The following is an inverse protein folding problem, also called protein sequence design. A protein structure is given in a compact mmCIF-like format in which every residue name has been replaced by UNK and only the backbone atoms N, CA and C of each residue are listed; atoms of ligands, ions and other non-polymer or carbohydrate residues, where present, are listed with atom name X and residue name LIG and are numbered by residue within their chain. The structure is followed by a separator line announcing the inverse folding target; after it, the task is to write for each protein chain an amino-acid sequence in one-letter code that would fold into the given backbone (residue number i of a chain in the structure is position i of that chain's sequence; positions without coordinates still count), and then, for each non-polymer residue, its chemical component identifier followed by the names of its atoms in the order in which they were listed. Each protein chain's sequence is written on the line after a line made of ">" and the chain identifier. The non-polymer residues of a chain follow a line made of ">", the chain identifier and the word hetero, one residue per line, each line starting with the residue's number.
data_IF_962020400427
#
_entry.id   IF_962020400427
#
_cell.length_a   1.000
_cell.length_b   1.000
_cell.length_c   1.000
_cell.angle_alpha   90.00
_cell.angle_beta   90.00
_cell.angle_gamma   90.00
#
_symmetry.space_group_name_H-M   'P 1'
#
loop_
_entity.id
_entity.type
_entity.pdbx_description
1 polymer ?
#
# COMPACT_ATOMS: atom_id res chain seq x y z
N UNK A 1 -48.62 -17.57 12.51
CA UNK A 1 -47.32 -18.10 12.11
C UNK A 1 -46.83 -17.23 11.41
N UNK A 2 -47.35 -16.99 9.94
CA UNK A 2 -46.98 -16.16 8.94
C UNK A 2 -47.00 -14.70 9.14
N UNK A 3 -48.26 -14.22 10.10
CA UNK A 3 -47.82 -12.68 10.36
C UNK A 3 -46.35 -11.93 11.50
N UNK A 4 -46.27 -13.20 12.44
CA UNK A 4 -45.03 -13.67 13.13
C UNK A 4 -43.75 -12.99 12.17
N UNK A 5 -43.63 -14.16 11.13
CA UNK A 5 -42.58 -14.50 10.26
C UNK A 5 -42.44 -12.71 9.30
N UNK A 6 -43.85 -12.49 9.03
CA UNK A 6 -43.64 -10.96 8.25
C UNK A 6 -43.16 -9.58 9.39
N UNK A 7 -43.68 -10.06 10.48
CA UNK A 7 -43.23 -8.78 11.34
C UNK A 7 -42.01 -9.10 11.59
N UNK A 8 -41.40 -9.77 12.22
CA UNK A 8 -39.89 -9.76 12.26
C UNK A 8 -38.87 -9.54 11.49
N UNK A 9 -39.00 -9.91 9.93
CA UNK A 9 -38.78 -9.42 8.80
C UNK A 9 -38.62 -7.99 8.78
N UNK A 10 -39.49 -7.10 8.92
CA UNK A 10 -39.66 -6.01 8.71
C UNK A 10 -39.02 -5.07 9.73
N UNK A 11 -38.54 -5.96 11.08
CA UNK A 11 -38.34 -5.20 12.64
C UNK A 11 -36.63 -5.39 11.84
N UNK A 12 -36.35 -6.63 11.18
CA UNK A 12 -34.76 -6.89 10.54
C UNK A 12 -34.45 -5.34 9.74
N UNK A 13 -35.17 -5.53 8.52
CA UNK A 13 -35.24 -4.54 7.58
C UNK A 13 -35.50 -3.07 7.81
N UNK A 14 -35.75 -2.17 9.03
CA UNK A 14 -35.73 -1.26 9.56
C UNK A 14 -35.03 -0.74 10.56
N UNK A 15 -34.35 -1.86 10.77
CA UNK A 15 -33.48 -1.77 12.14
C UNK A 15 -31.45 -2.20 11.83
N UNK A 16 -31.72 -2.05 10.23
CA UNK A 16 -29.98 -2.55 9.97
C UNK A 16 -29.46 -1.45 10.24
N UNK A 17 -29.30 -0.17 10.67
CA UNK A 17 -28.77 0.94 10.30
C UNK A 17 -28.06 1.59 12.32
N UNK A 18 -27.26 0.64 12.71
CA UNK A 18 -26.14 0.83 13.59
C UNK A 18 -25.39 -0.17 14.29
N UNK A 19 -24.92 -1.14 12.92
CA UNK A 19 -23.58 -1.63 12.86
C UNK A 19 -22.23 -0.22 13.19
N UNK A 20 -22.28 0.25 14.11
CA UNK A 20 -21.26 1.37 14.23
C UNK A 20 -20.02 -0.04 14.73
N UNK A 21 -19.78 -0.67 13.24
CA UNK A 21 -17.78 -1.13 13.99
C UNK A 21 -17.17 -0.39 14.18
N UNK A 22 -16.47 -0.16 15.51
CA UNK A 22 -15.78 0.50 15.57
C UNK A 22 -14.98 0.85 14.35
N UNK A 23 -14.97 2.17 14.30
CA UNK A 23 -13.27 2.28 13.14
C UNK A 23 -12.41 1.53 14.10
N UNK A 24 -11.74 0.53 13.51
CA UNK A 24 -10.52 0.26 14.16
C UNK A 24 -9.65 0.99 13.81
N UNK A 25 -9.04 2.10 14.78
CA UNK A 25 -7.95 2.84 14.31
C UNK A 25 -6.97 2.10 13.49
N UNK A 26 -7.01 2.36 12.01
CA UNK A 26 -6.32 1.72 11.36
C UNK A 26 -5.04 1.36 11.75
N UNK A 27 -4.93 0.47 12.10
CA UNK A 27 -3.90 -0.72 12.38
C UNK A 27 -3.01 -0.08 11.32
N UNK A 28 -1.95 0.26 11.27
CA UNK A 28 -1.07 -0.05 10.92
C UNK A 28 -0.56 -1.38 11.29
N UNK A 29 -1.66 -2.73 10.90
CA UNK A 29 -0.88 -4.02 10.64
C UNK A 29 -0.03 -3.68 9.69
N UNK A 30 1.35 -3.12 10.13
CA UNK A 30 2.67 -3.34 9.52
C UNK A 30 2.62 -4.63 8.43
N UNK A 31 1.68 -4.37 7.60
CA UNK A 31 1.83 -5.50 6.41
C UNK A 31 3.04 -6.44 6.71
N UNK A 32 2.62 -7.23 7.07
CA UNK A 32 3.30 -8.65 7.34
C UNK A 32 4.57 -8.57 6.54
N UNK A 33 5.43 -8.13 6.90
CA UNK A 33 6.72 -7.78 6.43
C UNK A 33 6.98 -9.24 5.27
N UNK A 34 6.54 -8.93 4.17
CA UNK A 34 7.40 -9.69 3.18
C UNK A 34 8.35 -9.58 3.32
N UNK A 35 9.03 -9.72 4.12
CA UNK A 35 10.56 -9.78 4.18
C UNK A 35 10.69 -9.55 2.69
N UNK A 36 11.38 -8.59 2.00
CA UNK A 36 11.75 -8.11 0.53
C UNK A 36 12.23 -9.78 0.60
N UNK A 37 11.85 -10.29 -0.33
CA UNK A 37 12.45 -11.63 -1.39
C UNK A 37 14.02 -11.34 -1.11
N UNK A 38 15.07 -12.00 -0.66
CA UNK A 38 16.65 -11.22 -0.60
C UNK A 38 16.39 -10.65 -2.59
N UNK A 39 16.02 -10.98 -3.59
CA UNK A 39 15.98 -10.38 -4.64
C UNK A 39 15.50 -9.39 -5.07
N UNK A 40 14.14 -8.93 -4.40
CA UNK A 40 13.15 -8.06 -4.58
C UNK A 40 13.64 -6.55 -3.67
N UNK A 41 13.88 -5.46 -4.32
CA UNK A 41 14.26 -4.78 -3.84
C UNK A 41 13.49 -3.36 -3.30
N UNK A 42 13.55 -2.29 -2.98
CA UNK A 42 12.62 -1.28 -2.62
C UNK A 42 11.94 -0.70 -3.58
N UNK A 43 12.41 -0.61 -5.36
CA UNK A 43 11.74 -0.09 -5.92
C UNK A 43 10.54 -1.11 -6.12
N UNK A 44 10.76 -2.58 -6.27
CA UNK A 44 9.65 -3.61 -6.53
C UNK A 44 8.49 -3.60 -5.67
N UNK A 45 9.03 -3.94 -4.41
CA UNK A 45 8.14 -3.79 -3.47
C UNK A 45 7.20 -2.71 -2.63
N UNK A 46 7.83 -1.39 -3.07
CA UNK A 46 6.98 -0.03 -2.45
C UNK A 46 6.97 0.70 -3.40
N UNK A 47 8.05 0.75 -4.74
CA UNK A 47 7.55 2.13 -5.51
C UNK A 47 6.86 1.86 -6.57
N UNK A 48 7.07 0.60 -7.21
CA UNK A 48 6.36 0.09 -8.65
C UNK A 48 4.92 0.04 -8.62
N UNK A 49 4.99 -0.64 -6.95
CA UNK A 49 2.89 -0.78 -7.02
C UNK A 49 2.50 0.27 -6.75
N UNK A 50 2.79 1.23 -6.78
CA UNK A 50 2.85 2.98 -6.73
C UNK A 50 2.40 3.82 -7.43
N UNK A 51 2.81 3.20 -8.60
CA UNK A 51 2.32 3.07 -10.23
C UNK A 51 4.01 4.55 -10.43
N UNK A 52 4.75 4.42 -9.88
CA UNK A 52 5.49 4.97 -9.82
C UNK A 52 7.14 4.34 -11.14
N UNK A 53 7.84 4.90 -11.73
CA UNK A 53 9.05 4.44 -12.57
C UNK A 53 10.05 4.73 -11.31
N UNK A 54 11.25 3.69 -11.18
CA UNK A 54 12.03 3.25 -10.28
C UNK A 54 13.58 2.95 -10.74
N UNK A 55 14.20 3.42 -10.41
CA UNK A 55 15.91 2.90 -10.75
C UNK A 55 16.93 2.26 -8.78
N UNK A 56 17.45 1.35 -9.40
CA UNK A 56 17.74 1.24 -8.04
C UNK A 56 19.52 1.07 -8.40
N UNK A 57 20.36 1.89 -7.55
CA UNK A 57 21.72 1.85 -7.63
C UNK A 57 22.66 1.40 -6.25
N UNK A 58 23.56 0.90 -7.12
CA UNK A 58 24.22 0.63 -5.45
C UNK A 58 25.68 1.50 -5.80
N UNK A 59 25.81 2.12 -4.53
CA UNK A 59 27.14 2.95 -3.97
C UNK A 59 27.76 2.78 -3.05
N UNK A 60 28.82 2.22 -3.39
CA UNK A 60 29.92 2.02 -2.34
C UNK A 60 30.80 3.92 -1.63
N UNK A 61 30.69 3.62 -0.78
CA UNK A 61 31.12 4.66 -0.02
C UNK A 61 32.73 4.67 0.25
N UNK A 62 33.57 5.70 -0.02
CA UNK A 62 34.85 5.91 0.17
C UNK A 62 34.97 4.78 1.70
N UNK A 63 34.84 4.62 2.88
CA UNK A 63 35.10 4.39 3.81
C UNK A 63 34.26 2.74 3.83
N UNK A 64 33.79 2.47 2.52
CA UNK A 64 33.83 0.80 2.07
C UNK A 64 32.40 0.43 2.57
N UNK A 65 30.95 1.08 2.49
CA UNK A 65 29.56 0.79 3.00
C UNK A 65 29.10 0.63 1.22
N UNK A 66 28.05 -0.16 1.19
CA UNK A 66 27.65 -0.65 -0.26
C UNK A 66 26.02 0.08 0.40
N UNK A 67 25.86 0.95 -0.38
CA UNK A 67 24.51 2.00 0.05
C UNK A 67 23.25 1.59 -1.04
N UNK A 68 22.29 0.91 -1.28
CA UNK A 68 21.49 1.12 -2.03
C UNK A 68 20.33 1.99 -2.27
N UNK A 69 20.52 3.35 -3.66
CA UNK A 69 19.53 4.48 -3.62
C UNK A 69 18.60 4.06 -4.44
N UNK A 70 17.53 4.28 -4.41
CA UNK A 70 16.56 4.77 -4.85
C UNK A 70 15.87 5.50 -5.35
N UNK A 71 16.27 5.97 -7.26
CA UNK A 71 15.53 6.87 -7.81
C UNK A 71 14.28 7.07 -8.42
N UNK A 72 13.25 8.09 -8.36
CA UNK A 72 12.16 8.14 -8.99
C UNK A 72 11.81 9.39 -10.24
N UNK A 73 12.50 8.52 -11.59
CA UNK A 73 12.89 9.84 -12.20
C UNK A 73 12.06 10.78 -13.13
N UNK A 74 10.76 10.27 -12.77
CA UNK A 74 9.12 11.09 -13.02
C UNK A 74 8.20 10.80 -12.34
N UNK A 75 7.18 11.64 -12.44
CA UNK A 75 6.39 11.47 -11.87
C UNK A 75 4.88 10.62 -12.50
N UNK A 76 3.89 10.02 -11.42
CA UNK A 76 2.80 9.17 -12.18
C UNK A 76 2.18 9.27 -13.52
N UNK A 77 2.10 11.41 -13.52
CA UNK A 77 1.77 11.57 -14.93
C UNK A 77 2.60 11.26 -15.94
N UNK A 78 3.57 10.74 -15.84
CA UNK A 78 4.49 10.62 -16.89
C UNK A 78 5.40 11.59 -17.19
N UNK A 79 6.28 12.30 -18.35
CA UNK A 79 7.26 12.77 -18.86
C UNK A 79 8.47 12.26 -19.13
N UNK A 80 9.05 13.36 -19.65
CA UNK A 80 10.58 12.68 -20.30
C UNK A 80 11.04 13.10 -18.69
N UNK A 81 12.02 11.75 -18.49
CA UNK A 81 13.14 12.02 -17.49
C UNK A 81 13.96 13.18 -17.71
N UNK A 82 14.34 14.20 -16.64
CA UNK A 82 14.89 15.26 -16.81
C UNK A 82 16.54 14.85 -17.26
N UNK A 83 17.63 15.73 -17.69
CA UNK A 83 18.63 15.43 -17.71
C UNK A 83 19.10 16.15 -16.52
N UNK A 84 19.27 15.05 -15.08
CA UNK A 84 19.33 15.03 -13.95
C UNK A 84 20.09 14.19 -13.71
N UNK A 85 21.54 14.24 -13.26
CA UNK A 85 22.34 13.18 -12.60
C UNK A 85 21.52 12.36 -11.53
N UNK A 86 21.78 10.66 -11.48
CA UNK A 86 21.16 10.36 -10.65
C UNK A 86 20.98 10.54 -8.73
#
# INVERSE_FOLDING_TARGET
>A
MKVVLTSTCVVILLCGSAFGTRIELFQAEGRNGMAASPTDGLCETMVKPQDYACEEHQVMTKDGYIISVQRIPVGRSGGAPGDRPP
#
